data_IF_530790529007
#
_entry.id   IF_530790529007
#
_cell.length_a   1.000
_cell.length_b   1.000
_cell.length_c   1.000
_cell.angle_alpha   90.00
_cell.angle_beta   90.00
_cell.angle_gamma   90.00
#
_symmetry.space_group_name_H-M   'P 1'
#
loop_
_entity.id
_entity.type
_entity.pdbx_description
1 polymer ?
#
# COMPACT_ATOMS: atom_id res chain seq x y z
N UNK A 1 -0.62 -18.35 6.53
CA UNK A 1 -0.40 -18.15 5.41
C UNK A 1 -1.20 -19.50 4.15
N UNK A 2 -2.06 -19.21 3.45
CA UNK A 2 -2.88 -20.36 2.87
C UNK A 2 -1.97 -20.59 1.40
N UNK A 3 -1.72 -22.15 0.94
CA UNK A 3 -0.93 -22.36 -0.38
C UNK A 3 -1.79 -22.10 -1.25
N UNK A 4 -1.36 -21.79 -2.60
CA UNK A 4 -2.56 -21.83 -3.58
C UNK A 4 -2.76 -23.30 -3.81
N UNK A 5 -3.73 -24.08 -4.11
CA UNK A 5 -3.74 -24.99 -4.27
C UNK A 5 -4.04 -25.41 -5.52
N UNK A 6 -4.21 -24.02 -6.85
CA UNK A 6 -4.21 -24.60 -8.55
C UNK A 6 -3.82 -22.84 -8.83
N UNK A 7 -3.39 -22.72 -10.17
CA UNK A 7 -2.59 -21.54 -10.89
C UNK A 7 -1.47 -20.86 -10.65
N UNK A 8 -1.07 -19.66 -11.01
CA UNK A 8 0.55 -19.10 -10.70
C UNK A 8 -0.17 -17.96 -10.21
N UNK A 9 0.67 -17.61 -9.53
CA UNK A 9 1.08 -15.91 -9.42
C UNK A 9 2.45 -15.71 -10.18
N UNK A 10 1.63 -14.29 -10.61
CA UNK A 10 3.16 -13.93 -11.77
C UNK A 10 3.43 -12.62 -11.33
N UNK A 11 4.87 -12.14 -10.28
CA UNK A 11 5.16 -10.85 -10.30
C UNK A 11 6.27 -10.03 -11.83
N UNK A 12 5.79 -9.47 -12.48
CA UNK A 12 6.99 -9.02 -13.28
C UNK A 12 7.38 -10.17 -14.21
N UNK A 13 6.12 -11.19 -14.62
CA UNK A 13 6.62 -12.10 -15.49
C UNK A 13 6.98 -13.13 -15.08
N UNK A 14 7.70 -13.12 -13.92
CA UNK A 14 8.42 -14.39 -12.82
C UNK A 14 7.17 -14.93 -12.09
N UNK A 15 7.25 -16.19 -12.25
CA UNK A 15 6.54 -16.92 -11.18
C UNK A 15 7.25 -16.97 -9.80
N UNK A 16 6.01 -16.26 -8.88
CA UNK A 16 6.33 -16.26 -7.18
C UNK A 16 5.34 -17.26 -6.20
N UNK A 17 4.84 -18.50 -6.49
CA UNK A 17 3.33 -18.98 -6.62
C UNK A 17 4.31 -19.78 -5.35
N UNK A 18 5.15 -20.16 -5.12
CA UNK A 18 5.61 -21.04 -4.29
C UNK A 18 6.79 -20.47 -3.33
N UNK A 19 7.00 -19.35 -3.28
CA UNK A 19 7.95 -17.99 -3.37
C UNK A 19 7.25 -17.83 -1.38
N UNK A 20 8.65 -17.99 -0.29
CA UNK A 20 8.07 -17.14 0.70
C UNK A 20 8.07 -15.64 0.50
N UNK A 21 7.14 -15.02 1.53
CA UNK A 21 6.42 -13.63 1.51
C UNK A 21 7.84 -12.69 1.54
N UNK A 22 8.96 -12.91 2.67
CA UNK A 22 10.49 -12.40 2.00
C UNK A 22 10.72 -12.18 1.00
N UNK A 23 10.93 -13.43 0.02
CA UNK A 23 11.42 -13.30 -1.44
C UNK A 23 10.21 -12.31 -2.34
N UNK A 24 9.00 -12.53 -1.99
CA UNK A 24 8.33 -12.13 -2.89
C UNK A 24 8.40 -10.46 -2.64
N UNK A 25 8.57 -10.05 -1.21
CA UNK A 25 9.30 -8.64 -1.25
C UNK A 25 10.65 -8.10 -1.82
N UNK A 26 11.39 -9.02 -1.67
CA UNK A 26 12.89 -9.06 -2.27
C UNK A 26 12.32 -8.56 -4.02
N UNK A 27 11.75 -9.32 -4.31
CA UNK A 27 11.16 -9.40 -5.46
C UNK A 27 10.41 -8.08 -6.48
N UNK A 28 10.07 -7.09 -5.12
CA UNK A 28 9.08 -5.76 -5.00
C UNK A 28 7.71 -5.88 -5.02
N UNK A 29 7.36 -6.77 -4.02
CA UNK A 29 6.02 -6.32 -3.91
C UNK A 29 6.06 -6.15 -2.04
N UNK A 30 5.38 -4.86 -2.17
CA UNK A 30 5.07 -4.18 -1.17
C UNK A 30 3.61 -4.30 -0.61
N UNK A 31 3.18 -4.61 0.46
CA UNK A 31 1.81 -4.52 1.59
C UNK A 31 1.65 -3.80 2.76
N UNK A 32 0.57 -3.01 2.44
CA UNK A 32 -0.09 -2.46 3.42
C UNK A 32 -0.92 -3.56 4.80
N UNK A 33 -1.00 -3.30 5.59
CA UNK A 33 -2.04 -4.16 6.46
C UNK A 33 -3.73 -3.39 6.83
N UNK A 34 -4.48 -4.25 7.02
CA UNK A 34 -5.69 -3.79 7.39
C UNK A 34 -5.36 -2.95 8.65
N UNK A 35 -4.80 -3.11 10.16
CA UNK A 35 -4.18 -2.67 10.92
C UNK A 35 -2.72 -2.43 10.70
N UNK A 36 -2.41 -1.01 11.15
CA UNK A 36 -1.04 -0.47 10.59
C UNK A 36 0.07 -1.05 12.08
N UNK A 37 0.96 -1.71 10.98
CA UNK A 37 2.00 -2.50 11.72
C UNK A 37 3.23 -1.70 12.23
N UNK A 38 3.77 -1.41 13.10
CA UNK A 38 4.46 -0.52 14.18
C UNK A 38 4.68 -1.37 15.00
N UNK A 39 6.30 -1.24 15.18
CA UNK A 39 7.06 -1.20 16.56
C UNK A 39 6.67 -0.25 17.36
N UNK A 40 5.31 -1.15 18.45
CA UNK A 40 5.03 0.00 19.34
C UNK A 40 6.03 0.89 20.17
N UNK A 41 7.21 0.49 20.76
CA UNK A 41 8.24 0.93 21.77
C UNK A 41 9.42 1.57 20.96
N UNK A 42 9.07 2.10 19.77
CA UNK A 42 10.20 2.44 19.34
C UNK A 42 9.70 4.07 18.50
N UNK A 43 10.65 4.67 18.22
CA UNK A 43 10.16 6.20 17.28
C UNK A 43 9.45 6.19 16.32
N UNK A 44 9.13 6.96 15.52
CA UNK A 44 9.23 7.12 14.30
C UNK A 44 10.03 6.91 13.35
N UNK A 45 11.25 7.33 13.40
CA UNK A 45 12.35 7.39 13.00
C UNK A 45 13.01 5.70 12.91
N UNK A 46 12.45 5.09 13.61
CA UNK A 46 12.99 3.86 13.72
C UNK A 46 12.69 2.41 13.13
N UNK A 47 10.77 2.90 13.38
CA UNK A 47 10.11 2.58 12.33
C UNK A 47 9.94 2.46 10.67
N UNK A 48 10.34 3.96 10.55
CA UNK A 48 10.81 4.44 8.93
C UNK A 48 11.57 3.35 8.37
N UNK A 49 12.64 3.33 9.19
CA UNK A 49 14.06 2.36 8.48
C UNK A 49 13.44 1.11 8.77
N UNK A 50 12.85 0.36 8.79
CA UNK A 50 12.61 -1.08 8.87
C UNK A 50 11.44 -1.16 7.74
N UNK A 51 11.25 -0.06 6.98
CA UNK A 51 10.43 -0.69 5.62
C UNK A 51 11.16 -0.50 4.10
N UNK A 52 12.50 -0.02 4.63
CA UNK A 52 12.82 0.64 3.28
C UNK A 52 14.15 -0.66 3.12
N UNK A 53 14.65 -0.89 2.06
CA UNK A 53 15.43 -2.05 1.05
C UNK A 53 16.95 -2.07 1.92
N UNK A 54 17.23 -0.74 2.87
CA UNK A 54 18.01 -0.92 4.24
C UNK A 54 18.59 -1.38 4.99
N UNK A 55 17.37 -2.16 5.62
CA UNK A 55 17.47 -3.76 6.07
C UNK A 55 18.40 -4.40 5.71
N UNK A 56 18.17 -4.68 4.21
CA UNK A 56 19.30 -5.59 3.28
C UNK A 56 21.03 -5.49 2.98
N UNK A 57 21.23 -3.82 3.21
CA UNK A 57 22.36 -2.72 2.98
C UNK A 57 22.79 -2.41 3.63
N UNK A 58 23.83 -3.19 4.55
CA UNK A 58 25.00 -2.29 4.95
C UNK A 58 25.27 -0.84 4.75
N UNK A 59 25.16 -0.39 3.49
CA UNK A 59 25.19 1.00 3.01
C UNK A 59 24.40 1.70 3.47
N UNK A 60 23.29 1.63 4.26
CA UNK A 60 22.60 2.89 4.56
C UNK A 60 23.53 3.71 5.37
N UNK A 61 24.08 3.86 6.35
CA UNK A 61 24.69 4.79 6.85
C UNK A 61 25.64 5.44 6.40
N UNK A 62 25.98 4.55 4.88
CA UNK A 62 26.76 5.69 4.19
C UNK A 62 26.44 6.44 3.18
N UNK A 63 25.05 6.17 2.98
CA UNK A 63 23.46 6.96 2.02
C UNK A 63 23.26 7.99 2.68
N UNK A 64 23.51 8.33 4.31
CA UNK A 64 22.57 8.84 5.03
C UNK A 64 23.87 10.37 5.36
N UNK A 65 25.29 10.36 4.82
CA UNK A 65 26.38 11.23 4.77
C UNK A 65 26.42 11.11 3.22
N UNK A 66 25.89 10.90 2.16
CA UNK A 66 26.42 11.05 0.97
C UNK A 66 25.74 11.62 -0.14
N UNK A 67 26.18 12.15 -0.82
CA UNK A 67 25.20 13.21 -2.03
C UNK A 67 23.54 12.21 -2.33
N UNK A 68 23.82 10.68 -2.20
CA UNK A 68 22.56 9.54 -2.36
C UNK A 68 21.42 9.81 -1.06
N UNK A 69 21.75 10.86 0.11
CA UNK A 69 21.13 10.58 1.01
C UNK A 69 20.11 11.80 0.74
N UNK A 70 20.56 12.68 0.04
CA UNK A 70 19.77 13.83 0.44
C UNK A 70 18.56 13.83 -0.87
N UNK A 71 18.60 12.69 -1.92
CA UNK A 71 17.87 12.50 -2.86
C UNK A 71 16.47 11.10 -1.79
N UNK A 72 16.99 10.58 -1.14
CA UNK A 72 16.35 9.88 0.08
C UNK A 72 15.60 10.60 0.88
N UNK A 73 15.97 11.51 1.70
CA UNK A 73 15.41 12.69 2.12
C UNK A 73 14.16 13.54 1.98
N UNK A 74 14.36 14.02 0.54
CA UNK A 74 13.94 14.56 -0.18
C UNK A 74 12.63 13.88 -0.87
N UNK A 75 12.85 12.56 -1.10
CA UNK A 75 11.45 11.88 -1.58
C UNK A 75 10.78 11.50 -0.42
N UNK A 76 11.19 11.43 1.12
CA UNK A 76 10.41 11.24 2.25
C UNK A 76 9.56 12.01 2.49
N UNK A 77 10.35 12.92 2.46
CA UNK A 77 9.38 14.55 2.74
C UNK A 77 8.88 14.86 1.52
N UNK A 78 8.73 14.34 0.61
CA UNK A 78 7.54 14.64 -0.61
C UNK A 78 6.71 13.25 -0.40
N UNK A 79 6.34 12.32 0.01
CA UNK A 79 5.74 11.43 0.99
C UNK A 79 4.78 11.87 1.75
N UNK A 80 5.62 12.86 2.88
CA UNK A 80 5.55 12.82 3.63
C UNK A 80 4.14 14.16 3.75
N UNK A 81 4.86 15.17 2.75
CA UNK A 81 3.74 16.51 2.37
C UNK A 81 2.28 15.80 1.75
N UNK A 82 2.95 15.19 0.76
CA UNK A 82 1.05 14.24 -0.28
C UNK A 82 0.90 13.81 1.04
N UNK A 83 1.09 13.25 1.76
CA UNK A 83 0.41 12.22 3.21
C UNK A 83 -0.42 13.33 3.97
N UNK A 84 0.05 14.94 3.78
CA UNK A 84 -0.43 15.72 5.03
C UNK A 84 0.12 14.68 6.68
N UNK A 85 0.91 14.72 6.56
CA UNK A 85 2.17 14.35 7.74
C UNK A 85 3.29 14.96 8.42
N UNK A 86 3.05 15.61 9.21
CA UNK A 86 4.19 16.69 10.19
C UNK A 86 4.61 15.80 11.21
N UNK A 87 5.95 14.68 10.88
CA UNK A 87 6.22 13.65 12.26
C UNK A 87 7.50 14.28 13.01
N UNK A 88 7.78 13.99 13.85
CA UNK A 88 8.67 14.38 14.35
C UNK A 88 9.80 12.89 14.92
N UNK A 89 10.45 12.85 13.79
CA UNK A 89 11.46 11.42 13.91
C UNK A 89 11.94 10.80 15.21
N UNK A 90 11.92 11.86 16.10
CA UNK A 90 12.15 11.29 17.74
C UNK A 90 10.96 10.70 18.15
N UNK A 91 9.70 11.33 17.94
CA UNK A 91 8.88 10.63 18.67
C UNK A 91 8.22 9.57 18.74
N UNK A 92 7.05 8.82 19.91
CA UNK A 92 7.02 7.65 19.79
C UNK A 92 5.99 7.33 18.51
N UNK A 93 5.94 5.97 18.33
CA UNK A 93 4.86 5.79 17.34
C UNK A 93 3.99 5.67 17.98
N UNK A 94 3.46 5.32 19.09
CA UNK A 94 2.34 5.50 19.73
C UNK A 94 1.75 7.03 19.98
N UNK A 95 2.56 8.13 19.55
CA UNK A 95 2.28 9.32 19.90
C UNK A 95 0.62 9.82 19.01
N UNK A 96 1.05 9.14 17.54
CA UNK A 96 -0.04 9.41 16.67
C UNK A 96 -1.02 8.75 16.25
N UNK A 97 -1.85 9.52 16.08
CA UNK A 97 -3.58 8.91 15.65
C UNK A 97 -3.60 7.96 14.83
N UNK A 98 -4.39 7.22 14.83
CA UNK A 98 -4.88 6.13 13.72
C UNK A 98 -4.70 6.59 12.49
N UNK A 99 -5.22 7.31 11.84
CA UNK A 99 -5.28 7.19 10.43
C UNK A 99 -3.54 8.52 9.96
N UNK A 100 -2.94 9.14 11.08
CA UNK A 100 -1.53 9.27 10.66
C UNK A 100 -0.69 7.99 10.58
N UNK A 101 -0.80 6.97 11.10
CA UNK A 101 -0.81 5.51 11.07
C UNK A 101 -0.57 4.84 9.73
N UNK A 102 -1.84 4.87 9.52
CA UNK A 102 -2.55 4.59 7.90
C UNK A 102 -1.67 5.02 6.87
N UNK A 103 -1.69 6.49 6.93
CA UNK A 103 -0.43 7.00 5.84
C UNK A 103 0.46 6.81 5.94
N UNK A 104 1.35 6.88 7.27
CA UNK A 104 2.81 6.80 7.10
C UNK A 104 3.21 5.69 6.87
N UNK A 105 2.42 4.20 7.12
CA UNK A 105 2.28 2.59 6.87
C UNK A 105 1.79 2.80 5.18
N UNK A 106 1.95 3.29 4.28
CA UNK A 106 1.52 3.68 2.61
C UNK A 106 3.41 4.30 2.53
N UNK A 107 3.49 5.20 3.12
CA UNK A 107 4.71 6.10 2.69
C UNK A 107 6.08 5.19 3.01
N UNK A 108 5.89 4.24 4.38
CA UNK A 108 6.55 3.72 4.64
C UNK A 108 6.98 2.15 3.23
N UNK A 109 5.90 1.52 3.42
CA UNK A 109 5.90 0.57 2.21
C UNK A 109 6.30 1.12 0.76
N UNK A 110 5.88 2.92 0.18
CA UNK A 110 6.42 3.15 -0.71
C UNK A 110 8.01 3.35 -0.89
N UNK A 111 8.29 3.39 0.10
CA UNK A 111 9.92 3.90 0.68
C UNK A 111 11.11 2.87 0.28
N UNK A 112 10.07 1.55 -0.01
CA UNK A 112 11.05 0.29 -0.28
C UNK A 112 10.79 0.22 -1.66
N UNK A 113 10.55 1.22 -2.74
CA UNK A 113 10.39 1.09 -3.95
C UNK A 113 10.01 -0.36 -4.62
N UNK A 114 8.52 -0.38 -4.08
CA UNK A 114 7.88 -1.82 -4.32
C UNK A 114 7.45 -1.59 -6.09
N UNK A 115 7.54 -2.75 -6.77
CA UNK A 115 6.95 -2.85 -8.32
C UNK A 115 5.44 -3.13 -7.96
N UNK A 116 5.27 -3.78 -7.18
CA UNK A 116 3.91 -3.31 -6.35
C UNK A 116 3.22 -3.40 -5.41
N UNK A 117 2.07 -2.37 -5.16
CA UNK A 117 1.72 -2.52 -3.35
C UNK A 117 0.42 -3.13 -3.84
N UNK A 118 0.14 -4.21 -2.38
CA UNK A 118 -0.96 -4.54 -1.78
C UNK A 118 -1.75 -3.56 -0.96
N UNK A 119 -3.01 -3.20 -0.98
CA UNK A 119 -3.44 -2.10 -0.28
C UNK A 119 -4.80 -2.70 0.41
N UNK A 120 -4.63 -2.62 1.42
CA UNK A 120 -5.48 -3.66 2.51
C UNK A 120 -6.47 -2.42 3.32
N UNK A 121 -8.06 -2.47 2.84
CA UNK A 121 -8.61 -1.76 3.44
C UNK A 121 -8.03 -0.39 3.74
N UNK A 122 -7.68 0.66 2.95
CA UNK A 122 -6.97 2.07 3.78
C UNK A 122 -8.23 2.83 4.17
N UNK A 123 -9.23 2.52 3.59
CA UNK A 123 -10.31 3.82 4.25
C UNK A 123 -10.83 3.52 5.34
N UNK A 124 -10.58 1.79 6.00
CA UNK A 124 -10.96 1.59 7.03
C UNK A 124 -10.67 2.68 8.31
N UNK A 125 -11.49 3.36 9.13
CA UNK A 125 -11.62 4.31 10.14
C UNK A 125 -10.78 5.46 9.61
N UNK A 126 -10.36 6.12 9.01
CA UNK A 126 -9.91 7.40 8.17
C UNK A 126 -11.62 8.23 7.65
N UNK A 127 -11.03 9.01 8.24
CA UNK A 127 -12.38 10.43 7.45
C UNK A 127 -11.62 11.13 6.10
N UNK A 128 -12.71 11.75 5.52
CA UNK A 128 -12.97 12.12 4.39
C UNK A 128 -11.15 12.72 4.15
N UNK A 129 -10.73 13.91 4.59
CA UNK A 129 -10.15 14.32 4.07
C UNK A 129 -8.43 13.39 4.52
N UNK A 130 -8.26 12.60 5.42
CA UNK A 130 -7.72 11.80 5.49
C UNK A 130 -7.34 10.46 4.48
N UNK A 131 -8.93 10.06 4.15
CA UNK A 131 -8.53 8.99 3.01
C UNK A 131 -7.87 9.65 1.38
N UNK A 132 -8.67 11.33 1.44
CA UNK A 132 -8.33 11.97 0.34
C UNK A 132 -6.50 12.03 0.26
N UNK A 133 -5.96 11.96 1.01
CA UNK A 133 -4.64 12.11 1.22
C UNK A 133 -4.04 10.64 1.05
N UNK A 134 -4.49 9.37 1.50
CA UNK A 134 -4.18 8.44 1.13
C UNK A 134 -4.20 7.61 -0.36
N UNK A 135 -5.25 8.45 -0.86
CA UNK A 135 -5.57 7.77 -2.32
C UNK A 135 -4.49 8.97 -2.81
N UNK A 136 -4.17 10.19 -2.74
CA UNK A 136 -3.37 10.88 -3.90
C UNK A 136 -1.70 10.12 -3.13
N UNK A 137 -1.74 9.66 -2.07
CA UNK A 137 -0.09 9.01 -2.35
C UNK A 137 -0.09 7.95 -3.23
N UNK A 138 -1.69 6.88 -2.91
CA UNK A 138 -1.39 5.47 -3.79
C UNK A 138 -1.43 6.25 -5.79
N UNK A 139 -2.25 7.60 -5.80
CA UNK A 139 -2.00 7.62 -7.75
C UNK A 139 -0.65 8.48 -7.68
N UNK A 140 -0.23 8.88 -6.70
CA UNK A 140 1.38 9.50 -7.17
C UNK A 140 2.30 8.67 -7.58
N UNK A 141 2.36 7.43 -6.51
CA UNK A 141 2.44 6.13 -7.03
C UNK A 141 2.89 5.40 -8.07
N UNK A 142 1.40 5.33 -8.36
CA UNK A 142 1.08 4.93 -9.70
C UNK A 142 1.52 5.74 -11.11
N UNK A 143 1.73 6.92 -10.67
CA UNK A 143 2.10 7.70 -11.72
C UNK A 143 3.70 7.42 -11.73
N UNK A 144 4.15 6.79 -10.81
CA UNK A 144 5.53 6.90 -10.78
C UNK A 144 5.54 5.01 -11.15
N UNK A 145 4.68 4.37 -11.90
CA UNK A 145 4.84 3.43 -12.50
C UNK A 145 4.84 2.39 -11.22
N UNK A 146 4.20 2.54 -10.06
CA UNK A 146 3.74 1.28 -8.71
C UNK A 146 2.64 1.01 -9.74
N UNK A 147 2.46 -0.60 -9.34
CA UNK A 147 1.41 -1.44 -9.89
C UNK A 147 0.77 -1.17 -8.12
N UNK A 148 -0.55 -0.72 -7.74
CA UNK A 148 -1.64 -0.49 -6.52
C UNK A 148 -2.38 -1.69 -7.20
N UNK A 149 -2.83 -2.38 -6.39
CA UNK A 149 -3.44 -3.39 -6.21
C UNK A 149 -4.41 -3.38 -4.61
N UNK A 150 -5.51 -2.44 -4.89
CA UNK A 150 -6.43 -2.27 -3.98
C UNK A 150 -7.56 -3.38 -3.74
N UNK A 151 -7.43 -3.74 -1.94
CA UNK A 151 -9.08 -4.38 -1.67
C UNK A 151 -9.56 -3.39 -0.99
N UNK A 152 -11.40 -3.18 -1.16
CA UNK A 152 -11.86 -2.68 -0.44
C UNK A 152 -13.22 -2.92 -0.58
N UNK A 153 -14.62 -2.25 -0.05
CA UNK A 153 -15.61 -3.07 -0.08
C UNK A 153 -16.47 -1.74 -0.23
N UNK A 154 -15.65 -0.15 -0.38
CA UNK A 154 -16.68 1.39 -0.10
C UNK A 154 -16.09 1.47 -2.00
N UNK A 155 -17.90 1.21 -2.65
CA UNK A 155 -17.61 1.56 -3.97
C UNK A 155 -17.81 2.71 -4.30
N UNK A 156 -18.17 3.83 -3.88
CA UNK A 156 -17.63 5.28 -3.91
C UNK A 156 -16.16 5.12 -4.00
N UNK A 157 -15.24 4.69 -3.06
CA UNK A 157 -13.73 5.26 -3.49
C UNK A 157 -13.17 4.26 -4.67
N UNK A 158 -13.43 3.15 -4.51
CA UNK A 158 -13.48 1.92 -5.67
C UNK A 158 -13.55 2.52 -7.57
N UNK A 159 -14.71 2.94 -7.49
CA UNK A 159 -14.77 3.79 -8.83
C UNK A 159 -14.63 4.87 -9.07
N UNK A 160 -13.95 5.93 -8.10
CA UNK A 160 -13.05 7.00 -8.16
C UNK A 160 -11.57 6.76 -8.72
N UNK A 161 -11.30 5.74 -8.22
CA UNK A 161 -9.66 5.42 -8.08
C UNK A 161 -9.03 4.33 -8.42
N UNK A 162 -9.69 3.17 -9.33
CA UNK A 162 -9.36 2.21 -9.89
C UNK A 162 -9.29 2.39 -11.30
N UNK A 163 -8.72 1.90 -12.03
CA UNK A 163 -9.14 1.61 -13.74
C UNK A 163 -9.29 0.64 -13.97
N UNK A 164 -8.70 -0.33 -13.47
CA UNK A 164 -9.99 -1.92 -13.36
C UNK A 164 -10.08 -2.52 -11.93
N UNK A 165 -11.16 -3.48 -12.18
CA UNK A 165 -11.83 -3.80 -10.81
C UNK A 165 -11.95 -5.13 -11.14
N UNK A 166 -11.61 -5.81 -10.29
CA UNK A 166 -12.50 -7.52 -9.90
C UNK A 166 -13.20 -7.43 -8.85
N UNK A 167 -14.93 -7.83 -9.15
CA UNK A 167 -15.69 -8.70 -8.04
C UNK A 167 -15.31 -9.55 -7.89
N UNK A 168 -15.46 -10.13 -6.32
CA UNK A 168 -15.54 -10.98 -5.76
C UNK A 168 -16.77 -11.20 -5.25
N UNK A 169 -17.04 -12.80 -5.33
CA UNK A 169 -18.60 -12.88 -4.04
C UNK A 169 -18.53 -13.77 -3.55
N UNK A 170 -17.98 -14.39 -2.17
CA UNK A 170 -17.54 -15.13 -1.33
C UNK A 170 -16.41 -16.28 -2.03
N UNK A 171 -15.86 -15.65 -2.71
CA UNK A 171 -14.23 -16.01 -3.11
C UNK A 171 -14.32 -16.61 -4.72
N UNK A 172 -15.54 -16.22 -5.29
CA UNK A 172 -16.00 -16.38 -6.86
C UNK A 172 -16.01 -15.07 -7.67
N UNK A 173 -15.03 -15.24 -8.69
CA UNK A 173 -15.44 -13.78 -9.30
C UNK A 173 -16.49 -13.80 -9.88
N UNK A 174 -17.42 -12.53 -10.08
CA UNK A 174 -18.44 -12.61 -10.50
C UNK A 174 -18.71 -11.72 -11.36
N UNK A 175 -17.75 -10.77 -11.75
CA UNK A 175 -17.28 -9.30 -12.93
C UNK A 175 -15.89 -8.83 -13.09
N UNK A 176 -15.65 -8.28 -13.94
CA UNK A 176 -14.08 -7.83 -13.78
C UNK A 176 -14.64 -6.74 -15.32
N UNK A 177 -13.83 -5.74 -15.06
CA UNK A 177 -13.97 -4.49 -16.13
C UNK A 177 -13.32 -3.23 -15.79
N UNK A 178 -13.61 -2.38 -15.87
CA UNK A 178 -13.42 -0.57 -15.84
C UNK A 178 -14.70 -0.50 -14.28
N UNK A 179 -14.50 0.58 -14.15
CA UNK A 179 -15.34 1.06 -13.57
C UNK A 179 -16.78 1.05 -14.02
N UNK A 180 -16.96 1.60 -15.25
CA UNK A 180 -18.42 1.94 -15.53
C UNK A 180 -19.23 0.50 -15.95
N UNK A 181 -18.40 -0.48 -16.36
CA UNK A 181 -18.80 -2.03 -16.86
C UNK A 181 -18.91 -2.42 -15.55
N UNK A 182 -18.40 -2.62 -14.31
CA UNK A 182 -18.68 -2.96 -13.30
C UNK A 182 -20.00 -2.49 -12.73
N UNK A 183 -20.43 -1.01 -12.63
CA UNK A 183 -21.52 -0.28 -12.10
C UNK A 183 -22.57 -0.85 -12.83
N UNK A 184 -22.79 -0.61 -13.93
CA UNK A 184 -23.91 -1.30 -14.60
C UNK A 184 -24.01 -2.82 -14.69
N UNK A 185 -22.94 -3.70 -14.16
CA UNK A 185 -23.42 -5.11 -14.00
C UNK A 185 -24.28 -5.66 -13.31
N UNK A 186 -25.39 -6.33 -13.86
CA UNK A 186 -26.80 -7.07 -13.05
C UNK A 186 -26.13 -7.79 -11.56
N UNK A 187 -25.08 -8.59 -11.56
CA UNK A 187 -24.42 -9.71 -10.70
C UNK A 187 -23.79 -8.58 -9.82
N UNK A 188 -23.68 -7.58 -10.13
CA UNK A 188 -22.86 -6.80 -8.82
C UNK A 188 -24.05 -5.79 -8.40
N UNK A 189 -24.71 -5.56 -9.02
CA UNK A 189 -25.96 -4.60 -8.69
C UNK A 189 -26.39 -6.25 -7.58
N UNK A 190 -27.52 -7.05 -7.96
CA UNK A 190 -27.63 -8.01 -6.92
C UNK A 190 -26.78 -8.11 -5.67
N UNK A 191 -25.46 -8.61 -5.57
CA UNK A 191 -24.49 -9.70 -4.86
C UNK A 191 -24.17 -7.91 -3.80
N UNK A 192 -24.45 -6.48 -4.19
CA UNK A 192 -24.75 -5.55 -3.51
C UNK A 192 -25.04 -4.71 -2.92
N UNK A 193 -26.43 -4.62 -4.17
CA UNK A 193 -27.85 -4.07 -3.72
C UNK A 193 -29.05 -4.65 -3.02
N UNK A 194 -28.46 -6.32 -3.28
CA UNK A 194 -29.76 -7.09 -2.64
C UNK A 194 -30.85 -6.84 -3.48
N UNK A 195 -30.90 -7.12 -4.73
CA UNK A 195 -32.46 -6.76 -5.65
C UNK A 195 -32.61 -8.76 -5.74
#
# INVERSE_FOLDING_TARGET
LYACDTGRVLLNGKDVTDKKAYERARMGLGRTFQTPRFLSRSTVGENMKLGTDLADQMGFLKSFFGKKGNDFLDEVDQYLEIADLTVNWKDDISSLSYGQLKRLEIVRSLLSHPKVLLVDEPAAGLNAKELEKSVALMRHAAEKGVGIVLIEHKMDMIMNVCDHIVVLNFGKMIAHGTPEEVQSNEAVIEAYLGR
#
